data_IF_542699553156
#
_entry.id   IF_542699553156
#
_cell.length_a   1.000
_cell.length_b   1.000
_cell.length_c   1.000
_cell.angle_alpha   90.00
_cell.angle_beta   90.00
_cell.angle_gamma   90.00
#
_symmetry.space_group_name_H-M   'P 1'
#
loop_
_entity.id
_entity.type
_entity.pdbx_description
1 polymer ?
#
# COMPACT_ATOMS: atom_id res chain seq x y z
N UNK A 1 -12.82 22.76 9.61
CA UNK A 1 -13.36 21.68 8.44
C UNK A 1 -12.45 21.79 7.73
N UNK A 2 -12.12 22.51 6.70
CA UNK A 2 -11.09 22.08 5.66
C UNK A 2 -9.60 21.08 5.71
N UNK A 3 -9.18 21.09 6.92
CA UNK A 3 -7.96 20.09 7.21
C UNK A 3 -8.54 19.32 6.97
N UNK A 4 -9.83 18.47 7.68
CA UNK A 4 -10.09 17.12 7.58
C UNK A 4 -10.42 16.89 6.53
N UNK A 5 -11.15 17.82 5.36
CA UNK A 5 -11.42 17.26 4.18
C UNK A 5 -10.00 16.87 3.24
N UNK A 6 -8.61 17.67 3.62
CA UNK A 6 -7.88 17.64 2.99
C UNK A 6 -7.20 16.01 3.20
N UNK A 7 -7.09 15.91 4.97
CA UNK A 7 -6.83 14.60 4.55
C UNK A 7 -7.88 13.38 4.12
N UNK A 8 -8.95 13.36 4.01
CA UNK A 8 -9.93 12.43 3.29
C UNK A 8 -9.69 12.59 2.04
N UNK A 9 -9.46 13.50 1.20
CA UNK A 9 -9.16 13.69 -0.01
C UNK A 9 -7.58 12.51 -0.19
N UNK A 10 -6.72 12.81 0.59
CA UNK A 10 -5.25 12.11 0.50
C UNK A 10 -5.53 11.04 0.75
N UNK A 11 -6.23 10.54 1.58
CA UNK A 11 -6.42 9.36 1.73
C UNK A 11 -6.96 8.07 0.56
N UNK A 12 -8.04 9.28 0.31
CA UNK A 12 -8.59 8.39 -1.32
C UNK A 12 -7.60 8.47 -2.37
N UNK A 13 -6.52 9.41 -2.56
CA UNK A 13 -5.87 9.91 -3.83
C UNK A 13 -4.92 8.54 -3.47
N UNK A 14 -4.03 8.37 -2.20
CA UNK A 14 -3.35 7.13 -1.66
C UNK A 14 -4.24 5.82 -2.41
N UNK A 15 -5.05 5.52 -1.81
CA UNK A 15 -5.59 4.79 -2.39
C UNK A 15 -6.00 4.21 -3.28
N UNK A 16 -6.34 5.13 -4.42
CA UNK A 16 -6.21 5.14 -5.81
C UNK A 16 -5.06 4.70 -6.51
N UNK A 17 -4.21 5.11 -5.86
CA UNK A 17 -2.57 4.90 -6.49
C UNK A 17 -2.08 2.92 -5.64
N UNK A 18 -2.42 3.55 -4.23
CA UNK A 18 -1.44 2.21 -3.61
C UNK A 18 -3.10 1.09 -3.75
N UNK A 19 -4.23 0.55 -4.10
CA UNK A 19 -5.06 -0.20 -4.28
C UNK A 19 -6.19 0.18 -5.50
N UNK A 20 -5.12 0.01 -6.65
CA UNK A 20 -5.61 0.59 -7.99
C UNK A 20 -7.50 -0.20 -8.39
N UNK A 21 -8.04 0.21 -8.92
CA UNK A 21 -9.31 -0.45 -9.23
C UNK A 21 -9.94 -0.04 -10.75
N UNK A 22 -10.61 -0.62 -11.17
CA UNK A 22 -11.08 -0.01 -12.38
C UNK A 22 -12.73 0.35 -12.16
N UNK A 23 -13.16 0.80 -12.66
CA UNK A 23 -14.40 1.57 -12.71
C UNK A 23 -15.54 1.02 -13.67
N UNK A 24 -16.54 0.63 -13.68
CA UNK A 24 -17.23 0.24 -14.83
C UNK A 24 -17.50 0.93 -16.26
N UNK A 25 -17.44 2.04 -15.92
CA UNK A 25 -17.69 3.36 -16.97
C UNK A 25 -16.56 2.88 -17.73
N UNK A 26 -15.63 2.64 -17.16
CA UNK A 26 -14.00 3.54 -18.27
C UNK A 26 -13.14 1.51 -18.23
N UNK A 27 -13.82 0.18 -18.99
CA UNK A 27 -13.10 -1.02 -18.60
C UNK A 27 -11.52 -0.60 -19.23
N UNK A 28 -10.34 -1.14 -18.46
CA UNK A 28 -9.17 -1.35 -19.17
C UNK A 28 -8.37 0.26 -18.37
N UNK A 29 -9.03 0.79 -17.99
CA UNK A 29 -8.77 2.18 -17.12
C UNK A 29 -8.33 2.39 -15.68
N UNK A 30 -7.40 1.44 -15.33
CA UNK A 30 -7.50 1.68 -13.52
C UNK A 30 -7.06 3.42 -13.15
N UNK A 31 -7.67 3.59 -11.51
CA UNK A 31 -7.12 4.62 -11.27
C UNK A 31 -5.96 4.98 -11.18
N UNK A 32 -4.89 4.21 -10.77
CA UNK A 32 -3.62 4.84 -10.97
C UNK A 32 -3.06 4.91 -12.43
N UNK A 33 -3.55 4.21 -13.81
CA UNK A 33 -3.12 5.07 -14.99
C UNK A 33 -4.09 6.71 -14.83
N UNK A 34 -4.82 6.64 -14.67
CA UNK A 34 -5.57 8.43 -14.47
C UNK A 34 -4.44 8.84 -13.35
N UNK A 35 -4.41 8.56 -12.46
CA UNK A 35 -3.12 9.77 -11.67
C UNK A 35 -2.07 9.49 -12.65
N UNK A 36 -1.73 8.79 -13.64
CA UNK A 36 -0.23 8.96 -14.28
C UNK A 36 -0.78 10.45 -15.21
N UNK A 37 -2.14 9.87 -15.85
CA UNK A 37 -2.40 10.63 -16.46
C UNK A 37 -2.17 12.45 -16.65
N UNK A 38 -2.45 12.42 -14.96
CA UNK A 38 -2.87 13.67 -14.18
C UNK A 38 -1.21 14.18 -14.04
N UNK A 39 -0.23 12.87 -13.78
CA UNK A 39 1.18 13.45 -13.38
C UNK A 39 1.61 14.17 -15.06
N UNK A 40 1.59 13.96 -16.05
CA UNK A 40 1.75 13.93 -17.17
C UNK A 40 1.24 15.76 -18.07
N UNK A 41 -0.05 15.83 -17.20
CA UNK A 41 -0.41 17.35 -17.53
C UNK A 41 0.70 18.27 -16.05
N UNK A 42 0.72 17.60 -15.33
CA UNK A 42 1.75 18.74 -14.43
C UNK A 42 2.81 18.68 -14.47
N UNK A 43 3.66 17.63 -15.58
CA UNK A 43 4.78 17.25 -15.67
C UNK A 43 4.50 18.47 -16.90
N UNK A 44 4.05 18.33 -17.64
CA UNK A 44 4.10 19.10 -19.23
C UNK A 44 3.80 20.64 -18.65
N UNK A 45 2.78 21.02 -17.97
CA UNK A 45 2.72 22.53 -17.39
C UNK A 45 4.24 23.05 -16.74
N UNK A 46 4.73 22.09 -15.87
CA UNK A 46 6.25 22.68 -14.99
C UNK A 46 7.58 22.55 -16.17
N UNK A 47 7.39 22.17 -17.19
CA UNK A 47 8.48 22.02 -17.88
C UNK A 47 8.31 23.08 -18.80
N UNK A 48 6.92 23.50 -19.42
CA UNK A 48 6.27 24.95 -20.04
C UNK A 48 7.12 25.98 -19.17
N UNK A 49 6.87 25.99 -17.87
CA UNK A 49 7.16 26.82 -17.05
C UNK A 49 8.61 27.16 -16.51
N UNK A 50 9.50 26.25 -16.83
CA UNK A 50 10.45 26.12 -15.90
C UNK A 50 12.08 26.32 -17.32
N UNK A 51 11.39 25.98 -18.66
CA UNK A 51 11.87 25.74 -20.07
C UNK A 51 12.98 25.30 -19.72
N UNK A 52 13.05 23.89 -18.56
CA UNK A 52 14.18 22.81 -17.86
C UNK A 52 13.50 22.03 -18.25
N UNK A 53 14.18 20.99 -18.93
CA UNK A 53 13.68 19.70 -19.63
C UNK A 53 14.67 18.86 -18.99
N UNK A 54 15.15 18.62 -18.18
CA UNK A 54 16.16 18.04 -17.51
C UNK A 54 15.49 16.61 -17.32
N UNK A 55 15.95 15.26 -17.18
CA UNK A 55 15.17 13.97 -17.17
C UNK A 55 16.57 13.80 -15.76
N UNK A 56 15.82 13.87 -15.02
CA UNK A 56 16.87 12.63 -13.87
C UNK A 56 17.90 11.94 -14.11
N UNK A 57 18.81 11.99 -14.12
CA UNK A 57 19.56 10.02 -14.65
C UNK A 57 19.02 8.94 -13.90
N UNK A 58 18.27 9.32 -12.22
CA UNK A 58 17.93 7.68 -11.78
C UNK A 58 16.72 7.58 -12.88
N UNK A 59 15.65 8.62 -12.99
CA UNK A 59 14.74 8.22 -13.96
C UNK A 59 15.15 7.05 -15.16
N UNK A 60 15.66 8.00 -16.09
CA UNK A 60 16.34 7.81 -17.28
C UNK A 60 16.64 6.26 -17.38
N UNK A 61 17.76 5.74 -16.04
CA UNK A 61 18.08 4.41 -15.57
C UNK A 61 17.50 3.58 -15.44
N UNK A 62 16.74 3.87 -14.34
CA UNK A 62 15.35 3.19 -14.69
C UNK A 62 14.06 3.00 -15.49
N UNK A 63 14.09 3.69 -15.98
CA UNK A 63 13.55 3.69 -17.85
C UNK A 63 14.20 2.26 -18.82
N UNK A 64 15.56 2.89 -18.67
CA UNK A 64 16.29 1.67 -19.43
C UNK A 64 16.48 0.31 -19.24
N UNK A 65 15.92 0.28 -17.45
CA UNK A 65 16.32 -1.26 -16.84
C UNK A 65 14.66 -2.25 -17.38
N UNK A 66 13.65 -0.88 -17.20
CA UNK A 66 12.37 -1.24 -17.63
C UNK A 66 12.55 -1.95 -19.15
N UNK A 67 12.30 -1.21 -19.97
CA UNK A 67 13.11 -1.20 -21.70
C UNK A 67 13.70 -2.45 -21.46
N UNK A 68 14.82 -2.88 -20.64
CA UNK A 68 15.70 -4.01 -20.66
C UNK A 68 14.33 -5.56 -20.47
N UNK A 69 13.70 -5.21 -19.50
CA UNK A 69 12.75 -6.07 -19.00
C UNK A 69 11.60 -6.69 -20.32
N UNK A 70 10.63 -5.68 -20.43
CA UNK A 70 10.33 -5.75 -21.62
C UNK A 70 11.09 -6.23 -22.98
N UNK A 71 12.33 -5.82 -23.18
CA UNK A 71 12.81 -6.61 -24.54
C UNK A 71 13.07 -8.42 -23.97
N UNK A 72 13.73 -8.36 -23.30
CA UNK A 72 13.82 -10.21 -22.56
C UNK A 72 12.47 -10.53 -22.77
N UNK A 73 11.22 -9.93 -22.26
CA UNK A 73 9.76 -10.71 -22.64
C UNK A 73 9.75 -11.03 -23.56
N UNK A 74 10.19 -9.87 -24.95
CA UNK A 74 9.73 -10.11 -26.20
C UNK A 74 10.42 -11.30 -27.02
N UNK A 75 11.88 -11.47 -26.53
CA UNK A 75 12.65 -12.40 -26.88
C UNK A 75 12.56 -13.47 -26.56
N UNK A 76 12.06 -14.03 -25.36
CA UNK A 76 11.57 -15.04 -25.27
C UNK A 76 9.76 -15.40 -25.68
N UNK A 77 9.04 -14.73 -25.59
CA UNK A 77 7.93 -14.84 -25.81
C UNK A 77 8.03 -15.26 -27.80
N UNK A 78 9.01 -14.65 -28.51
CA UNK A 78 9.72 -14.92 -29.41
C UNK A 78 10.38 -16.04 -29.91
N UNK A 79 10.95 -16.75 -28.84
CA UNK A 79 12.13 -17.79 -29.10
C UNK A 79 11.23 -18.98 -28.12
N UNK A 80 10.47 -18.97 -27.79
CA UNK A 80 9.72 -20.27 -26.96
C UNK A 80 8.02 -19.95 -27.63
N UNK A 81 7.58 -19.28 -28.72
CA UNK A 81 6.67 -19.02 -28.82
C UNK A 81 5.30 -19.11 -28.18
N UNK A 82 5.26 -18.61 -27.05
CA UNK A 82 4.61 -18.07 -26.01
C UNK A 82 3.84 -17.11 -25.97
N UNK A 83 2.06 -16.96 -25.95
CA UNK A 83 1.56 -15.68 -25.91
C UNK A 83 1.84 -14.71 -24.54
N UNK A 84 2.48 -15.29 -23.48
CA UNK A 84 2.38 -14.30 -22.20
C UNK A 84 3.31 -13.20 -22.50
N UNK A 85 2.52 -12.23 -22.75
CA UNK A 85 2.87 -10.92 -22.37
C UNK A 85 2.96 -10.35 -21.33
N UNK A 86 2.75 -10.64 -20.07
CA UNK A 86 2.82 -10.12 -18.89
C UNK A 86 3.46 -8.91 -18.41
N UNK A 87 4.81 -9.18 -18.67
CA UNK A 87 6.19 -8.05 -18.95
C UNK A 87 6.16 -7.20 -20.28
N UNK A 88 5.77 -7.67 -21.19
CA UNK A 88 6.37 -6.97 -23.08
C UNK A 88 5.57 -5.45 -22.54
N UNK A 89 4.71 -4.62 -21.96
CA UNK A 89 4.84 -3.52 -21.61
C UNK A 89 5.19 -3.03 -20.21
N UNK A 90 6.39 -3.80 -19.38
CA UNK A 90 6.88 -3.43 -18.38
C UNK A 90 7.06 -1.93 -18.16
N UNK A 91 7.80 -1.17 -19.44
CA UNK A 91 8.16 -0.10 -19.79
C UNK A 91 6.87 0.58 -19.15
N UNK A 92 6.06 0.70 -19.87
CA UNK A 92 4.77 1.71 -19.67
C UNK A 92 3.98 1.14 -18.47
N UNK A 93 3.97 0.20 -17.50
CA UNK A 93 3.97 -0.12 -16.37
C UNK A 93 4.67 0.79 -15.47
N UNK A 94 5.59 1.17 -15.42
CA UNK A 94 6.72 1.78 -14.70
C UNK A 94 6.32 3.08 -14.75
N UNK A 95 6.29 3.79 -16.05
CA UNK A 95 6.16 4.74 -15.98
C UNK A 95 4.60 5.30 -14.95
N UNK A 96 3.45 4.12 -15.25
CA UNK A 96 2.20 4.59 -15.19
C UNK A 96 2.79 4.16 -13.66
N UNK A 97 3.28 4.02 -12.90
CA UNK A 97 3.63 3.56 -11.32
C UNK A 97 4.56 4.90 -10.80
N UNK A 98 5.58 5.75 -11.52
CA UNK A 98 6.15 6.39 -11.46
C UNK A 98 5.22 7.53 -11.15
N UNK A 99 4.66 7.86 -12.60
CA UNK A 99 3.18 9.31 -12.67
C UNK A 99 2.58 9.12 -11.50
N UNK A 100 1.87 7.97 -11.08
CA UNK A 100 0.85 7.93 -10.20
C UNK A 100 1.79 8.12 -8.64
N UNK A 101 2.76 8.35 -8.24
CA UNK A 101 3.07 8.37 -7.26
C UNK A 101 3.64 9.92 -7.39
N UNK A 102 3.92 10.24 -8.82
CA UNK A 102 4.16 11.62 -8.37
C UNK A 102 3.00 12.50 -8.64
N UNK A 103 2.12 11.93 -8.65
CA UNK A 103 0.71 12.60 -8.80
C UNK A 103 0.10 12.60 -7.51
N UNK A 104 0.21 11.59 -6.16
CA UNK A 104 0.26 11.65 -5.03
C UNK A 104 0.93 12.81 -4.30
N UNK A 105 2.10 12.14 -4.44
CA UNK A 105 3.10 13.30 -3.45
C UNK A 105 3.13 14.45 -4.02
N UNK A 106 3.28 14.79 -5.38
CA UNK A 106 2.61 16.12 -5.51
C UNK A 106 2.00 17.25 -5.08
N UNK A 107 0.42 16.22 -4.97
CA UNK A 107 -0.91 16.52 -3.76
C UNK A 107 -0.57 17.03 -2.49
N UNK A 108 -0.01 16.36 -1.97
CA UNK A 108 0.57 16.24 -0.57
C UNK A 108 1.59 17.24 -0.47
N UNK A 109 2.44 17.45 -0.89
CA UNK A 109 2.96 19.03 -1.30
C UNK A 109 2.38 20.21 -1.46
N UNK A 110 1.29 20.16 -2.00
CA UNK A 110 0.54 21.24 -1.90
C UNK A 110 -0.41 21.20 -0.74
N UNK A 111 -1.42 20.21 -0.56
CA UNK A 111 -1.85 20.37 0.65
C UNK A 111 -1.53 20.13 1.88
N UNK A 112 -0.36 19.65 2.78
CA UNK A 112 0.27 19.25 3.59
C UNK A 112 1.74 21.09 3.92
N UNK A 113 2.07 21.45 2.77
CA UNK A 113 3.15 22.23 2.45
C UNK A 113 4.33 21.29 2.72
N UNK A 114 4.52 20.08 3.07
CA UNK A 114 5.78 19.57 3.09
C UNK A 114 5.39 18.25 2.86
N UNK A 115 6.42 17.18 2.36
CA UNK A 115 6.22 15.34 2.93
C UNK A 115 7.61 14.66 3.08
N UNK A 116 7.56 14.34 4.16
CA UNK A 116 7.72 13.49 4.82
C UNK A 116 8.03 11.82 5.13
N UNK A 117 8.82 10.89 5.32
CA UNK A 117 8.44 9.53 5.43
C UNK A 117 7.64 9.18 6.16
N UNK A 118 7.55 9.85 7.14
CA UNK A 118 6.37 9.81 8.18
C UNK A 118 5.17 10.01 7.75
N UNK A 119 4.91 11.14 7.38
CA UNK A 119 3.28 11.62 6.36
C UNK A 119 2.74 10.54 5.50
N UNK A 120 4.00 10.14 4.57
CA UNK A 120 3.72 8.82 3.52
C UNK A 120 3.14 7.25 4.09
N UNK A 121 4.11 6.84 5.54
CA UNK A 121 3.60 6.09 6.07
C UNK A 121 2.44 6.07 6.59
N UNK A 122 1.70 6.95 7.64
CA UNK A 122 0.67 7.55 7.89
C UNK A 122 -0.54 7.08 7.50
N UNK A 123 -0.25 8.04 5.89
CA UNK A 123 -1.32 7.71 4.88
C UNK A 123 -1.46 6.51 4.26
N UNK A 124 -0.30 5.26 3.94
CA UNK A 124 -0.57 4.24 3.84
C UNK A 124 -0.85 3.21 4.60
N UNK A 125 -1.40 3.47 5.65
CA UNK A 125 -1.40 3.13 7.45
C UNK A 125 -2.60 3.40 7.25
N UNK A 126 -3.48 4.61 7.08
CA UNK A 126 -4.37 4.69 7.19
C UNK A 126 -5.20 4.34 6.06
N UNK A 127 -4.96 4.13 4.78
CA UNK A 127 -5.46 3.82 3.30
C UNK A 127 -5.68 2.21 3.74
N UNK A 128 -4.41 1.53 4.49
CA UNK A 128 -4.60 -0.08 4.32
C UNK A 128 -5.62 -0.53 5.76
N UNK A 129 -5.83 0.34 6.84
CA UNK A 129 -6.70 0.48 7.55
C UNK A 129 -8.37 0.60 7.17
N UNK A 130 -8.68 1.68 6.58
CA UNK A 130 -9.33 1.77 5.30
C UNK A 130 -10.18 0.44 4.91
N UNK A 131 -9.35 0.33 4.19
CA UNK A 131 -9.45 -0.85 2.96
C UNK A 131 -9.82 -2.21 3.88
N UNK A 132 -9.52 -2.22 4.84
CA UNK A 132 -9.87 -3.35 5.87
C UNK A 132 -10.81 -3.47 6.35
N UNK A 133 -11.18 -2.18 6.80
CA UNK A 133 -12.78 -1.86 7.67
C UNK A 133 -13.69 -2.00 6.25
N UNK A 134 -13.52 -1.30 5.24
CA UNK A 134 -14.40 -1.71 3.71
C UNK A 134 -14.78 -3.23 3.75
N UNK A 135 -13.39 -4.02 3.85
CA UNK A 135 -13.69 -5.64 3.18
C UNK A 135 -14.72 -6.22 4.39
N UNK A 136 -14.20 -6.21 5.62
CA UNK A 136 -15.78 -6.46 6.63
C UNK A 136 -16.68 -5.70 6.45
N UNK A 137 -17.02 -4.48 6.52
CA UNK A 137 -18.58 -4.15 5.92
C UNK A 137 -19.07 -4.78 4.65
N UNK A 138 -17.91 -4.82 3.78
CA UNK A 138 -18.89 -5.78 2.38
C UNK A 138 -19.43 -6.74 2.84
N UNK A 139 -18.47 -7.51 3.74
CA UNK A 139 -18.69 -8.91 3.82
C UNK A 139 -20.35 -9.26 4.84
N UNK A 140 -20.03 -8.59 5.88
CA UNK A 140 -21.01 -8.11 6.80
C UNK A 140 -23.06 -7.64 6.42
N UNK A 141 -22.86 -6.48 5.43
CA UNK A 141 -23.25 -5.75 5.03
C UNK A 141 -24.04 -5.54 3.40
N UNK A 142 -24.92 -6.06 2.85
CA UNK A 142 -24.86 -6.60 1.67
C UNK A 142 -25.41 -5.58 0.59
N UNK A 143 -26.04 -4.31 1.22
CA UNK A 143 -26.37 -2.88 0.21
C UNK A 143 -24.81 -2.22 -0.17
N UNK A 144 -24.02 -2.56 0.69
CA UNK A 144 -22.84 -1.67 0.43
C UNK A 144 -22.20 -2.21 -0.69
N UNK A 145 -22.00 -3.84 -0.91
CA UNK A 145 -21.11 -4.26 -1.93
C UNK A 145 -21.98 -4.15 -3.04
N UNK A 146 -23.09 -4.73 -2.87
CA UNK A 146 -23.88 -3.69 -4.46
C UNK A 146 -23.77 -2.44 -4.71
N UNK A 147 -23.75 -1.70 -4.04
CA UNK A 147 -23.39 -0.38 -4.60
C UNK A 147 -21.68 0.00 -4.71
N UNK A 148 -20.80 -0.52 -4.21
CA UNK A 148 -19.44 -0.79 -4.63
C UNK A 148 -19.86 -1.22 -6.29
N UNK A 149 -20.14 -2.63 -6.25
CA UNK A 149 -19.83 -3.34 -7.24
C UNK A 149 -20.67 -2.98 -8.78
N UNK A 150 -21.60 -1.72 -8.81
CA UNK A 150 -22.30 -1.07 -8.95
C UNK A 150 -20.64 0.18 -10.03
N UNK A 151 -19.67 0.37 -9.31
CA UNK A 151 -19.10 1.74 -9.54
C UNK A 151 -17.64 0.65 -9.90
N UNK A 152 -17.28 -0.57 -9.21
CA UNK A 152 -16.54 -1.21 -9.69
C UNK A 152 -15.94 -1.77 -10.84
N UNK A 153 -15.55 -1.68 -11.77
CA UNK A 153 -15.55 -2.54 -12.81
C UNK A 153 -14.88 -4.32 -13.18
N UNK A 154 -15.02 -4.03 -12.14
CA UNK A 154 -14.02 -5.71 -11.86
C UNK A 154 -12.46 -6.26 -11.19
N UNK A 155 -12.64 -6.48 -10.18
CA UNK A 155 -11.26 -7.29 -9.71
C UNK A 155 -10.37 -8.45 -10.82
N UNK A 156 -10.77 -8.07 -11.93
CA UNK A 156 -10.01 -9.10 -13.27
C UNK A 156 -8.63 -9.09 -13.01
N UNK A 157 -8.00 -8.28 -11.89
CA UNK A 157 -6.50 -8.40 -12.39
C UNK A 157 -6.46 -9.10 -10.85
N UNK A 158 -7.07 -9.23 -10.06
CA UNK A 158 -6.96 -9.65 -8.88
C UNK A 158 -7.06 -11.15 -9.18
N UNK A 159 -8.83 -11.70 -9.84
CA UNK A 159 -8.80 -13.07 -9.35
C UNK A 159 -10.04 -13.01 -9.11
N UNK A 160 -11.31 -13.72 -9.76
CA UNK A 160 -12.38 -14.29 -9.35
C UNK A 160 -12.38 -14.43 -7.60
N UNK A 161 -12.79 -13.91 -6.59
CA UNK A 161 -12.69 -14.52 -5.32
C UNK A 161 -14.17 -14.48 -4.66
N UNK A 162 -15.27 -14.25 -5.17
CA UNK A 162 -16.55 -13.75 -4.54
C UNK A 162 -17.20 -14.99 -3.94
N UNK A 163 -16.74 -15.96 -3.62
CA UNK A 163 -17.08 -17.32 -2.84
C UNK A 163 -15.76 -17.84 -1.35
N UNK A 164 -14.90 -16.71 -1.37
CA UNK A 164 -13.69 -17.65 -0.12
C UNK A 164 -13.27 -16.53 0.36
N UNK A 165 -12.91 -15.22 -0.07
CA UNK A 165 -12.15 -14.57 0.94
C UNK A 165 -12.50 -12.95 0.78
N UNK A 166 -12.64 -11.98 1.53
CA UNK A 166 -12.39 -10.89 2.22
C UNK A 166 -11.66 -9.75 1.17
N UNK A 167 -12.61 -9.08 0.42
CA UNK A 167 -11.54 -8.12 -0.43
C UNK A 167 -12.47 -6.58 -0.19
N UNK A 168 -11.33 -5.81 -0.63
CA UNK A 168 -11.65 -4.04 0.01
C UNK A 168 -12.16 -3.47 -1.44
N UNK A 169 -11.89 -2.13 -1.51
CA UNK A 169 -11.91 -1.80 -2.85
C UNK A 169 -10.72 -1.96 -3.45
N UNK A 170 -10.01 -2.75 -4.70
CA UNK A 170 -8.87 -3.04 -4.90
C UNK A 170 -7.75 -3.64 -4.13
N UNK A 171 -8.22 -4.23 -3.40
CA UNK A 171 -7.47 -4.59 -2.05
C UNK A 171 -8.05 -6.34 -2.10
N UNK A 172 -7.10 -7.29 -3.28
CA UNK A 172 -7.34 -8.36 -2.88
C UNK A 172 -6.60 -9.33 -2.88
N UNK A 173 -6.67 -10.60 -1.98
CA UNK A 173 -6.01 -11.67 -2.63
C UNK A 173 -4.48 -11.39 -2.33
N UNK A 174 -2.92 -11.87 -3.11
CA UNK A 174 -1.98 -11.79 -2.84
C UNK A 174 -1.37 -10.33 -2.99
N UNK A 175 -1.80 -9.66 -3.93
CA UNK A 175 -1.54 -8.36 -4.44
C UNK A 175 -1.84 -7.19 -2.80
N UNK A 176 -2.39 -7.16 -2.66
CA UNK A 176 -3.27 -6.83 -1.07
C UNK A 176 -2.68 -7.44 -0.09
N UNK A 177 -2.15 -8.54 0.26
CA UNK A 177 -1.25 -9.34 1.11
C UNK A 177 0.14 -8.86 1.30
N UNK A 178 0.73 -8.43 0.28
CA UNK A 178 2.09 -7.94 -0.12
C UNK A 178 2.11 -6.66 0.24
N UNK A 179 1.08 -5.89 -0.04
CA UNK A 179 1.09 -4.35 0.40
C UNK A 179 0.91 -3.80 1.80
N UNK A 180 0.06 -5.07 2.39
CA UNK A 180 -0.14 -5.11 3.92
C UNK A 180 0.81 -5.07 4.36
N UNK A 181 1.88 -6.49 4.24
CA UNK A 181 3.11 -6.81 4.75
C UNK A 181 4.06 -5.54 4.83
N UNK A 182 4.20 -4.93 3.85
CA UNK A 182 5.29 -3.72 3.64
C UNK A 182 4.98 -2.62 4.86
N UNK A 183 3.58 -2.32 4.84
CA UNK A 183 2.93 -1.48 5.85
C UNK A 183 2.68 -1.50 7.10
N UNK A 184 2.65 -3.22 7.60
CA UNK A 184 2.92 -3.55 8.59
C UNK A 184 4.46 -3.70 9.18
N UNK A 185 5.47 -3.77 8.32
CA UNK A 185 6.90 -3.48 8.67
C UNK A 185 6.74 -2.08 9.13
N UNK A 186 6.42 -0.95 8.50
CA UNK A 186 6.00 0.53 8.12
C UNK A 186 5.81 1.05 9.85
N UNK A 187 5.01 0.28 10.18
CA UNK A 187 4.45 0.53 11.42
C UNK A 187 5.57 -0.23 12.29
N UNK A 188 5.82 -1.27 12.27
CA UNK A 188 7.31 -2.25 13.08
C UNK A 188 7.74 -0.89 13.53
N UNK A 189 8.54 -0.25 12.43
CA UNK A 189 9.79 0.44 12.68
C UNK A 189 9.37 1.94 13.15
N UNK A 190 7.95 2.40 12.78
CA UNK A 190 7.97 3.06 13.41
C UNK A 190 7.48 3.45 14.72
N UNK A 191 7.24 2.28 15.24
CA UNK A 191 6.64 2.15 16.50
C UNK A 191 8.13 1.95 17.63
N UNK A 192 9.42 1.32 16.87
CA UNK A 192 10.46 0.94 17.42
C UNK A 192 11.07 2.46 17.99
N UNK A 193 10.75 3.38 17.31
CA UNK A 193 11.49 5.14 17.95
C UNK A 193 10.37 5.43 18.87
N UNK A 194 10.13 4.81 19.67
CA UNK A 194 8.35 5.23 20.83
C UNK A 194 9.26 6.62 21.23
N UNK A 195 10.24 6.99 21.25
CA UNK A 195 10.52 8.20 22.67
C UNK A 195 10.36 9.40 21.54
N UNK A 196 10.11 9.27 20.33
CA UNK A 196 9.48 10.48 19.45
C UNK A 196 7.77 10.73 19.38
N UNK A 197 7.26 9.30 19.81
CA UNK A 197 5.82 9.31 19.63
C UNK A 197 5.18 10.00 21.30
N UNK A 198 3.46 10.37 20.62
CA UNK A 198 2.76 10.73 22.09
C UNK A 198 2.07 9.45 22.12
N UNK A 199 1.89 9.33 23.34
CA UNK A 199 0.84 7.98 23.70
C UNK A 199 -0.44 7.73 22.62
N UNK A 200 -1.15 8.95 22.73
CA UNK A 200 -1.89 8.38 21.45
C UNK A 200 -1.49 8.06 20.44
N UNK A 201 -0.48 8.39 19.65
CA UNK A 201 -0.12 7.61 18.50
C UNK A 201 0.06 6.49 18.83
N UNK A 202 1.02 6.08 19.40
CA UNK A 202 1.29 4.48 19.92
C UNK A 202 0.44 3.76 19.89
N UNK A 203 -0.78 3.91 20.88
CA UNK A 203 -1.82 3.52 20.65
C UNK A 203 -2.77 3.21 19.13
N UNK A 204 -2.57 4.45 18.34
CA UNK A 204 -3.40 3.93 16.75
C UNK A 204 -2.23 3.95 15.74
N UNK A 205 -0.81 3.55 16.23
CA UNK A 205 -0.53 2.39 15.56
C UNK A 205 -0.91 0.86 15.58
N UNK A 206 -0.53 0.74 17.29
CA UNK A 206 -0.62 -0.79 17.18
C UNK A 206 -2.55 -1.14 17.32
N UNK A 207 -3.25 -0.21 17.30
CA UNK A 207 -4.84 -0.77 16.43
C UNK A 207 -4.88 -1.20 15.11
N UNK A 208 -3.90 -0.03 13.97
CA UNK A 208 -3.99 -0.02 13.05
C UNK A 208 -3.20 -1.46 12.51
N UNK A 209 -2.31 -1.95 13.88
CA UNK A 209 -1.33 -3.22 13.48
C UNK A 209 -2.46 -3.92 13.39
N UNK A 210 -3.00 -4.44 15.15
CA UNK A 210 -4.04 -5.67 14.94
C UNK A 210 -5.07 -5.70 13.99
N UNK A 211 -5.86 -4.13 13.43
CA UNK A 211 -6.91 -3.95 12.52
C UNK A 211 -5.71 -5.13 11.54
N UNK A 212 -4.84 -4.68 10.59
CA UNK A 212 -3.53 -5.43 9.39
C UNK A 212 -3.80 -6.99 9.94
N UNK A 213 -3.32 -7.27 11.15
CA UNK A 213 -3.27 -8.25 11.39
C UNK A 213 -4.35 -9.33 11.72
N UNK A 214 -5.74 -8.88 12.39
CA UNK A 214 -6.63 -10.14 12.37
C UNK A 214 -7.55 -9.62 10.36
N UNK A 215 -7.77 -8.50 10.19
CA UNK A 215 -8.74 -8.18 9.04
C UNK A 215 -7.45 -8.63 7.35
N UNK A 216 -6.32 -8.08 7.71
CA UNK A 216 -5.56 -8.30 6.46
C UNK A 216 -5.04 -9.95 6.27
N UNK A 217 -5.00 -10.33 7.31
CA UNK A 217 -4.88 -12.05 7.40
C UNK A 217 -5.92 -12.64 6.31
N UNK A 218 -7.55 -12.20 6.71
CA UNK A 218 -8.38 -12.98 6.59
C UNK A 218 -8.79 -12.14 5.37
N UNK A 219 -7.98 -11.38 4.50
CA UNK A 219 -7.65 -10.84 2.93
C UNK A 219 -7.02 -11.59 2.43
N UNK A 220 -5.59 -11.82 3.47
CA UNK A 220 -4.73 -12.48 2.36
C UNK A 220 -3.66 -12.68 3.46
N UNK A 221 -3.27 -14.09 3.44
CA UNK A 221 -2.79 -14.83 4.27
C UNK A 221 -0.89 -14.54 4.03
N UNK A 222 -0.56 -13.96 2.87
CA UNK A 222 0.43 -13.15 2.66
C UNK A 222 1.17 -11.81 3.82
N UNK A 223 0.06 -11.25 4.18
CA UNK A 223 0.12 -10.46 4.97
C UNK A 223 0.71 -10.84 6.36
N UNK A 224 0.68 -12.59 6.88
CA UNK A 224 1.36 -12.68 8.09
C UNK A 224 3.05 -12.33 8.10
N UNK A 225 3.54 -13.01 6.77
CA UNK A 225 5.16 -12.50 6.28
C UNK A 225 5.72 -11.02 7.46
N UNK A 226 4.87 -9.89 6.86
CA UNK A 226 4.87 -8.71 7.86
C UNK A 226 4.91 -8.57 8.39
N UNK A 227 3.86 -9.20 9.26
CA UNK A 227 3.35 -8.90 10.81
C UNK A 227 4.68 -9.78 11.56
N UNK A 228 5.09 -11.03 11.07
CA UNK A 228 6.55 -11.92 11.06
C UNK A 228 8.00 -10.79 11.29
N UNK A 229 7.96 -9.90 10.09
CA UNK A 229 9.31 -9.26 9.84
C UNK A 229 9.05 -8.38 10.88
N UNK A 230 7.90 -7.61 11.14
CA UNK A 230 7.75 -6.22 12.48
C UNK A 230 8.06 -6.97 13.63
N UNK A 231 7.64 -7.84 14.23
CA UNK A 231 8.11 -8.34 14.97
C UNK A 231 9.17 -8.78 15.25
N UNK A 232 10.18 -9.75 14.14
CA UNK A 232 11.33 -9.79 14.27
C UNK A 232 12.37 -8.38 14.13
N UNK A 233 11.77 -7.63 14.07
CA UNK A 233 12.68 -6.34 13.87
C UNK A 233 12.31 -5.48 15.40
N UNK A 234 11.55 -5.52 16.00
CA UNK A 234 11.15 -5.19 17.02
C UNK A 234 11.87 -6.01 18.11
N UNK A 235 12.20 -6.60 17.97
CA UNK A 235 12.92 -8.11 19.17
C UNK A 235 14.37 -7.47 18.55
N UNK A 236 15.10 -7.04 17.68
CA UNK A 236 16.23 -6.41 17.47
C UNK A 236 16.24 -5.23 17.61
N UNK A 237 15.24 -4.38 17.80
CA UNK A 237 15.17 -2.96 18.03
C UNK A 237 15.34 -2.95 19.26
N UNK A 238 15.03 -3.61 20.13
CA UNK A 238 14.40 -3.67 21.62
C UNK A 238 16.01 -3.65 22.26
N UNK A 239 16.82 -5.05 22.11
CA UNK A 239 17.96 -5.24 22.25
C UNK A 239 18.19 -6.44 22.55
N UNK A 240 16.78 -7.23 22.89
CA UNK A 240 16.68 -8.59 23.38
C UNK A 240 18.10 -9.66 23.12
N UNK A 241 18.37 -9.57 22.25
CA UNK A 241 19.78 -10.42 21.58
C UNK A 241 20.94 -10.03 22.05
N UNK A 242 21.11 -8.93 22.92
CA UNK A 242 22.07 -8.42 23.22
C UNK A 242 22.11 -8.09 24.61
N UNK A 243 20.87 -8.73 25.28
CA UNK A 243 20.82 -8.78 26.77
C UNK A 243 20.71 -7.35 27.10
N UNK A 244 20.79 -6.54 27.10
CA UNK A 244 20.66 -5.27 27.92
C UNK A 244 19.33 -4.30 27.72
N UNK A 245 18.59 -4.76 28.30
CA UNK A 245 17.33 -4.69 28.56
C UNK A 245 17.32 -3.20 29.30
N UNK A 246 16.89 -1.84 28.21
CA UNK A 246 17.11 -0.42 28.67
C UNK A 246 15.25 -0.49 29.60
N UNK A 247 15.89 -0.53 30.84
CA UNK A 247 14.48 -0.19 31.62
C UNK A 247 13.24 0.78 31.00
N UNK A 248 13.32 1.65 30.66
CA UNK A 248 12.53 2.23 29.05
C UNK A 248 11.83 1.69 28.59
N UNK A 249 12.33 0.54 28.19
CA UNK A 249 11.68 -0.68 27.32
C UNK A 249 10.59 -1.48 27.46
N UNK A 250 10.53 -1.61 28.92
CA UNK A 250 9.52 -2.47 29.42
C UNK A 250 7.98 -2.37 29.09
N UNK A 251 7.41 -1.26 28.69
CA UNK A 251 5.83 -0.77 28.11
C UNK A 251 6.08 -1.01 26.75
N UNK A 252 7.29 -0.82 25.79
CA UNK A 252 7.04 -2.00 24.00
C UNK A 252 7.06 -3.13 25.22
N UNK A 253 7.56 -3.90 25.02
CA UNK A 253 7.74 -5.66 25.97
C UNK A 253 6.01 -5.92 26.42
N UNK A 254 5.51 -4.76 27.10
CA UNK A 254 3.77 -5.06 27.27
C UNK A 254 3.38 -5.54 26.04
N UNK A 255 3.22 -4.28 25.71
CA UNK A 255 2.62 -4.59 23.97
C UNK A 255 2.80 -5.49 23.53
N UNK A 256 4.26 -5.88 22.78
CA UNK A 256 4.45 -7.04 22.62
C UNK A 256 3.83 -7.77 22.68
N UNK A 257 3.73 -8.69 24.08
CA UNK A 257 3.03 -9.62 24.88
C UNK A 257 1.67 -9.28 24.61
N UNK A 258 1.21 -8.72 24.73
CA UNK A 258 -0.67 -8.01 24.49
C UNK A 258 -0.69 -8.59 23.10
N UNK A 259 -0.08 -8.12 21.77
CA UNK A 259 -0.20 -8.28 20.19
C UNK A 259 -0.15 -9.80 20.13
N UNK A 260 0.29 -10.24 20.77
CA UNK A 260 1.16 -11.90 20.94
C UNK A 260 -0.09 -12.51 21.19
N UNK A 261 -0.64 -12.22 22.36
CA UNK A 261 -2.24 -12.85 22.95
C UNK A 261 -2.93 -12.60 22.19
N UNK A 262 -3.59 -11.83 21.07
CA UNK A 262 -4.45 -11.43 20.06
C UNK A 262 -3.97 -12.23 18.68
N UNK A 263 -2.70 -12.10 18.14
CA UNK A 263 -2.08 -12.67 17.08
C UNK A 263 -2.56 -13.97 16.63
N UNK A 264 -1.51 -14.75 18.18
CA UNK A 264 -1.38 -16.18 18.35
C UNK A 264 -3.34 -17.01 17.68
N UNK A 265 -4.01 -16.44 18.51
CA UNK A 265 -5.34 -17.31 18.83
C UNK A 265 -5.87 -16.91 16.97
N UNK A 266 -5.41 -15.89 16.79
CA UNK A 266 -6.39 -15.55 15.34
C UNK A 266 -5.39 -16.25 14.40
N UNK A 267 -4.35 -16.59 14.30
CA UNK A 267 -3.44 -17.59 13.50
C UNK A 267 -4.34 -19.25 13.89
N UNK A 268 -4.46 -19.25 14.94
CA UNK A 268 -4.72 -20.41 14.60
C UNK A 268 -6.08 -21.25 14.81
N UNK A 269 -6.89 -19.71 14.57
CA UNK A 269 -8.42 -19.65 14.03
C UNK A 269 -8.34 -19.88 12.38
N UNK A 270 -7.38 -19.05 12.02
CA UNK A 270 -7.49 -19.39 10.96
C UNK A 270 -6.75 -19.84 9.28
N UNK A 271 -6.07 -20.61 10.42
CA UNK A 271 -5.04 -21.88 9.49
C UNK A 271 -5.76 -23.18 10.22
#
# INVERSE_FOLDING_TARGET
MYKYFIHIISVILTSFYFFPFETVALPGVNTKMVLAGVSLLILGKRLAQRRDADINKDFFMLSLWAMGVSLVSLVTMTVNNTRDGSFLTYFISMWVWMGGAYTVIRWLHVAYGYVNVRLVCNLLIAVCVVQCLIAWIKDVYSPLQTWIDSFVGGEAFMGNTKDTRLSGIGAALDVAGLRFSAVAVMIGFILSKTEELSHKQVVGYLVSFLILAVIGNMISRTTTMGIGLAMAYWVYSTGLLTLKLKRENKKLWLWLGGIMCVVIPVFVSLY
#
